data_IF_245879096593
#
_entry.id   IF_245879096593
#
_cell.length_a   1.000
_cell.length_b   1.000
_cell.length_c   1.000
_cell.angle_alpha   90.00
_cell.angle_beta   90.00
_cell.angle_gamma   90.00
#
_symmetry.space_group_name_H-M   'P 1'
#
loop_
_entity.id
_entity.type
_entity.pdbx_description
1 polymer ?
#
# COMPACT_ATOMS: atom_id res chain seq x y z
N UNK A 1 -4.05 -1.78 -26.90
CA UNK A 1 -3.85 -1.42 -25.08
C UNK A 1 -5.08 -1.16 -24.53
N UNK A 2 -6.11 -2.35 -24.47
CA UNK A 2 -6.87 -2.28 -23.44
C UNK A 2 -6.88 -1.83 -22.24
N UNK A 3 -7.56 -0.45 -21.87
CA UNK A 3 -6.94 -0.11 -20.63
C UNK A 3 -8.14 -0.70 -19.50
N UNK A 4 -8.03 -1.67 -19.33
CA UNK A 4 -8.10 -2.68 -18.38
C UNK A 4 -8.24 -2.04 -16.92
N UNK A 5 -6.85 -1.52 -16.64
CA UNK A 5 -6.68 -1.04 -15.91
C UNK A 5 -7.14 0.03 -15.36
N UNK A 6 -7.32 0.90 -16.02
CA UNK A 6 -8.30 2.19 -15.98
C UNK A 6 -9.61 1.79 -15.23
N UNK A 7 -10.15 1.02 -16.15
CA UNK A 7 -11.42 0.36 -15.22
C UNK A 7 -11.01 -0.36 -13.86
N UNK A 8 -10.30 -1.09 -13.58
CA UNK A 8 -10.17 -1.72 -12.14
C UNK A 8 -9.62 -0.84 -11.32
N UNK A 9 -8.95 0.57 -11.63
CA UNK A 9 -8.80 1.34 -11.29
C UNK A 9 -9.96 2.13 -10.56
N UNK A 10 -10.68 2.39 -11.07
CA UNK A 10 -11.73 3.38 -11.69
C UNK A 10 -12.85 2.44 -10.22
N UNK A 11 -12.61 1.23 -10.98
CA UNK A 11 -13.54 0.22 -9.61
C UNK A 11 -13.58 -0.27 -8.31
N UNK A 12 -12.10 -0.44 -8.29
CA UNK A 12 -11.59 -0.24 -6.63
C UNK A 12 -11.76 1.13 -6.26
N UNK A 13 -11.54 2.38 -6.66
CA UNK A 13 -11.77 3.56 -5.74
C UNK A 13 -13.56 3.85 -5.91
N UNK A 14 -14.57 3.14 -7.04
CA UNK A 14 -16.04 3.19 -6.25
C UNK A 14 -16.13 2.07 -5.40
N UNK A 15 -15.99 1.07 -5.35
CA UNK A 15 -15.75 0.09 -4.63
C UNK A 15 -15.34 0.31 -3.16
N UNK A 16 -14.23 0.54 -2.87
CA UNK A 16 -13.65 1.39 -1.74
C UNK A 16 -14.40 2.09 -0.95
N UNK A 17 -14.89 3.25 -1.70
CA UNK A 17 -15.81 4.23 -1.21
C UNK A 17 -17.42 3.97 -0.64
N UNK A 18 -17.94 2.72 -2.00
CA UNK A 18 -18.90 2.47 -1.47
C UNK A 18 -18.66 1.22 -0.04
N UNK A 19 -17.95 0.78 -0.21
CA UNK A 19 -17.76 -0.14 1.14
C UNK A 19 -17.62 0.70 2.33
N UNK A 20 -16.73 1.60 2.15
CA UNK A 20 -17.18 3.10 3.17
C UNK A 20 -18.48 3.28 3.59
N UNK A 21 -18.99 3.94 2.72
CA UNK A 21 -20.50 4.42 3.04
C UNK A 21 -20.90 3.59 3.48
N UNK A 22 -21.67 2.43 2.79
CA UNK A 22 -22.43 0.70 3.51
C UNK A 22 -22.07 0.35 5.06
N UNK A 23 -21.01 0.45 5.13
CA UNK A 23 -20.54 0.72 6.57
C UNK A 23 -20.56 1.49 7.02
N UNK A 24 -20.96 2.91 7.30
CA UNK A 24 -20.97 3.91 7.73
C UNK A 24 -19.95 4.38 8.79
N UNK A 25 -18.86 4.00 8.34
CA UNK A 25 -17.41 4.35 8.25
C UNK A 25 -16.53 5.29 7.79
N UNK A 26 -17.45 6.35 7.07
CA UNK A 26 -17.03 7.13 5.92
C UNK A 26 -16.49 8.35 6.77
N UNK A 27 -15.48 8.61 7.16
CA UNK A 27 -14.83 9.56 7.83
C UNK A 27 -13.33 10.73 7.63
N UNK A 28 -14.14 12.18 6.99
CA UNK A 28 -12.45 12.66 6.73
C UNK A 28 -11.76 13.09 8.28
N UNK A 29 -10.94 12.05 8.33
CA UNK A 29 -9.56 12.16 9.44
C UNK A 29 -8.15 11.81 8.62
N UNK A 30 -7.05 12.14 9.48
CA UNK A 30 -5.90 12.01 8.98
C UNK A 30 -5.48 10.62 9.88
N UNK A 31 -5.05 9.64 10.15
CA UNK A 31 -4.90 8.40 10.35
C UNK A 31 -3.25 8.88 11.08
N UNK A 32 -3.24 9.01 12.66
CA UNK A 32 -2.27 9.66 12.92
C UNK A 32 -1.57 8.99 14.03
N UNK A 33 -0.49 8.57 14.51
CA UNK A 33 -0.50 8.36 16.07
C UNK A 33 -0.15 9.62 17.00
N UNK A 34 -0.07 9.56 18.45
CA UNK A 34 -0.32 10.73 19.58
C UNK A 34 0.84 11.19 19.28
N UNK A 35 2.16 10.87 18.97
CA UNK A 35 3.59 11.45 19.03
C UNK A 35 3.79 12.18 17.67
N UNK A 36 2.42 12.49 16.45
CA UNK A 36 3.35 13.21 15.34
C UNK A 36 2.00 14.08 14.60
N UNK A 37 2.40 14.89 14.12
CA UNK A 37 2.19 16.48 13.81
C UNK A 37 0.98 15.59 12.91
N UNK A 38 -0.09 16.04 11.95
CA UNK A 38 -0.40 16.46 10.83
C UNK A 38 0.16 16.43 9.59
N UNK A 39 0.85 17.36 9.85
CA UNK A 39 1.75 17.93 8.85
C UNK A 39 3.01 16.69 8.35
N UNK A 40 3.39 16.48 9.71
CA UNK A 40 5.05 15.15 9.79
C UNK A 40 3.92 13.88 8.95
N UNK A 41 2.95 13.64 9.75
CA UNK A 41 2.31 12.09 9.09
C UNK A 41 2.05 12.45 7.38
N UNK A 42 1.63 13.54 6.87
CA UNK A 42 1.30 13.56 5.42
C UNK A 42 2.96 13.41 4.83
N UNK A 43 4.00 14.18 5.26
CA UNK A 43 5.04 13.90 4.68
C UNK A 43 5.59 12.52 4.83
N UNK A 44 5.33 11.54 5.80
CA UNK A 44 5.86 10.44 5.56
C UNK A 44 5.19 9.23 4.69
N UNK A 45 3.84 9.99 4.67
CA UNK A 45 2.58 9.20 3.65
C UNK A 45 3.13 9.31 2.45
N UNK A 46 3.36 10.83 1.80
CA UNK A 46 4.21 10.80 0.95
C UNK A 46 5.32 10.29 0.76
N UNK A 47 6.20 10.33 1.80
CA UNK A 47 8.08 9.95 1.47
C UNK A 47 7.21 8.18 1.09
N UNK A 48 6.74 7.46 1.99
CA UNK A 48 6.57 6.30 1.60
C UNK A 48 5.72 6.24 0.28
N UNK A 49 5.16 6.81 -0.04
CA UNK A 49 4.29 6.73 -1.57
C UNK A 49 5.55 6.64 -2.71
N UNK A 50 6.28 7.68 -2.89
CA UNK A 50 7.51 7.81 -3.67
C UNK A 50 7.92 7.00 -3.36
N UNK A 51 8.74 6.34 -2.58
CA UNK A 51 9.50 5.41 -2.64
C UNK A 51 8.50 4.06 -2.91
N UNK A 52 7.07 3.92 -2.20
CA UNK A 52 6.99 2.76 -3.13
C UNK A 52 6.43 2.47 -4.72
N UNK A 53 6.35 3.97 -5.41
CA UNK A 53 6.50 3.84 -6.47
C UNK A 53 7.32 3.86 -7.34
N UNK A 54 9.02 4.17 -6.96
CA UNK A 54 9.95 3.64 -7.41
C UNK A 54 10.27 2.76 -7.35
N UNK A 55 10.20 1.68 -5.83
CA UNK A 55 10.34 0.50 -6.11
C UNK A 55 9.11 -0.66 -6.84
N UNK A 56 8.07 -0.31 -6.78
CA UNK A 56 6.98 -1.48 -7.77
C UNK A 56 7.81 -1.41 -9.41
N UNK A 57 8.16 -0.17 -9.84
CA UNK A 57 8.92 -0.41 -11.15
C UNK A 57 9.82 -1.10 -11.26
N UNK A 58 10.69 -1.51 -10.12
CA UNK A 58 11.79 -1.77 -9.97
C UNK A 58 11.53 -3.27 -9.97
N UNK A 59 10.69 -3.86 -9.65
CA UNK A 59 10.14 -5.08 -9.05
C UNK A 59 8.96 -5.39 -10.05
N UNK A 60 9.04 -4.50 -10.92
CA UNK A 60 8.08 -4.56 -12.42
C UNK A 60 6.96 -5.13 -11.98
N UNK A 61 6.34 -4.80 -10.56
CA UNK A 61 4.77 -4.91 -9.96
C UNK A 61 4.99 -4.73 -9.12
N UNK A 62 3.19 -4.74 -8.23
CA UNK A 62 2.62 -4.05 -7.15
C UNK A 62 2.92 -5.29 -6.39
N UNK A 63 2.61 -4.79 -5.10
CA UNK A 63 1.33 -6.32 -4.01
C UNK A 63 0.64 -7.41 -4.49
N UNK A 64 -0.59 -6.32 -5.14
CA UNK A 64 -1.42 -7.43 -5.79
C UNK A 64 -1.01 -8.37 -7.21
N UNK A 65 -0.51 -7.65 -8.14
CA UNK A 65 0.51 -8.21 -9.41
C UNK A 65 1.56 -9.27 -8.68
N UNK A 66 2.51 -8.72 -8.54
CA UNK A 66 3.67 -9.97 -7.61
C UNK A 66 3.56 -10.65 -6.39
N UNK A 67 2.83 -10.36 -5.59
CA UNK A 67 2.20 -11.75 -4.15
C UNK A 67 1.22 -12.39 -4.63
N UNK A 68 0.11 -11.81 -5.01
CA UNK A 68 -1.07 -12.10 -5.09
C UNK A 68 -1.39 -12.84 -6.29
N UNK A 69 -1.42 -12.07 -7.22
CA UNK A 69 -1.23 -13.32 -8.76
C UNK A 69 -0.25 -13.61 -9.07
N UNK A 70 1.61 -13.02 -8.97
CA UNK A 70 2.52 -14.36 -9.48
C UNK A 70 3.01 -15.20 -8.22
N UNK A 71 2.34 -14.86 -7.16
CA UNK A 71 2.74 -15.94 -6.16
C UNK A 71 1.84 -17.27 -6.07
N UNK A 72 0.27 -16.35 -6.46
CA UNK A 72 -0.93 -17.62 -7.25
C UNK A 72 -0.25 -18.70 -8.22
N UNK A 73 0.32 -18.61 -9.06
CA UNK A 73 1.26 -18.63 -10.30
C UNK A 73 2.32 -19.79 -9.77
N UNK A 74 2.93 -19.29 -8.72
CA UNK A 74 4.16 -20.03 -8.17
C UNK A 74 5.40 -19.55 -8.65
N UNK A 75 5.31 -18.51 -9.07
CA UNK A 75 6.44 -17.76 -9.94
C UNK A 75 7.26 -17.76 -8.49
N UNK A 76 8.96 -18.20 -8.64
CA UNK A 76 9.65 -17.99 -7.34
C UNK A 76 10.31 -16.59 -7.28
N UNK A 77 10.68 -15.63 -8.06
CA UNK A 77 9.97 -14.19 -8.19
C UNK A 77 9.32 -13.46 -7.17
N UNK A 78 7.98 -13.93 -7.33
CA UNK A 78 6.91 -13.61 -6.48
C UNK A 78 7.00 -13.80 -4.94
N UNK A 79 7.42 -14.96 -4.84
CA UNK A 79 7.77 -15.41 -3.51
C UNK A 79 8.87 -15.07 -2.84
N UNK A 80 9.68 -14.91 -3.72
CA UNK A 80 10.90 -13.86 -3.02
C UNK A 80 10.54 -12.34 -2.76
N UNK A 81 10.04 -12.10 -3.37
CA UNK A 81 8.98 -10.30 -3.40
C UNK A 81 8.36 -10.22 -2.38
N UNK A 82 7.31 -11.39 -1.90
CA UNK A 82 6.32 -11.54 -1.05
C UNK A 82 7.35 -11.54 0.62
N UNK A 83 8.42 -12.93 0.26
CA UNK A 83 9.04 -12.65 1.93
C UNK A 83 9.65 -10.95 2.00
N UNK A 84 10.46 -10.52 1.02
CA UNK A 84 10.88 -9.87 1.13
C UNK A 84 10.33 -8.47 1.72
N UNK A 85 8.86 -7.99 1.41
CA UNK A 85 8.11 -7.16 1.54
C UNK A 85 7.64 -7.04 2.99
N UNK A 86 6.93 -8.41 3.34
CA UNK A 86 6.79 -8.52 4.72
C UNK A 86 8.17 -8.40 5.86
N UNK A 87 9.46 -8.78 5.65
CA UNK A 87 10.62 -8.81 6.02
C UNK A 87 10.97 -7.24 6.32
N UNK A 88 11.39 -6.48 5.10
CA UNK A 88 11.67 -5.30 4.94
C UNK A 88 10.17 -4.28 5.58
N UNK A 89 9.08 -4.78 5.65
CA UNK A 89 8.24 -4.02 6.31
C UNK A 89 8.28 -4.24 7.89
N UNK A 90 8.44 -5.40 7.93
CA UNK A 90 8.54 -5.57 9.83
C UNK A 90 9.81 -4.94 10.39
N UNK A 91 10.65 -4.75 9.27
CA UNK A 91 12.45 -4.18 9.70
C UNK A 91 12.31 -2.54 10.12
N UNK A 92 11.54 -2.06 8.72
CA UNK A 92 11.13 -1.05 9.11
C UNK A 92 10.39 -0.21 9.97
N UNK A 93 9.10 -1.05 9.97
CA UNK A 93 8.32 -0.51 11.26
C UNK A 93 8.96 -0.24 12.34
N UNK A 94 9.97 -1.05 13.30
CA UNK A 94 10.55 -0.74 14.06
C UNK A 94 11.14 1.24 13.97
N UNK A 95 11.35 1.43 12.86
CA UNK A 95 12.26 2.74 13.04
C UNK A 95 10.90 3.99 13.06
N UNK A 96 9.75 3.57 12.50
CA UNK A 96 8.68 4.51 12.39
C UNK A 96 7.58 4.33 13.37
N UNK A 97 7.79 2.89 14.18
CA UNK A 97 7.39 3.13 15.53
C UNK A 97 6.69 3.90 16.87
N UNK A 98 8.14 5.00 16.78
CA UNK A 98 7.98 6.20 17.51
C UNK A 98 6.75 7.21 16.97
N UNK A 99 6.25 7.07 15.69
CA UNK A 99 4.81 8.05 15.33
C UNK A 99 4.05 7.53 16.40
N UNK A 100 3.57 5.97 16.64
CA UNK A 100 2.49 5.33 17.16
C UNK A 100 2.96 5.08 18.21
N UNK A 101 3.90 5.00 19.25
CA UNK A 101 4.26 4.88 20.80
C UNK A 101 4.87 6.31 21.19
#
# INVERSE_FOLDING_TARGET
LRNWLVVEVVGVILGGFLGALSAGRLKTKVEKGPNISVRGRLAYALGGGVIMGFAATLARGCTSGQALSGGAGLGTGSWIFMLMVFGGGYAVAHLVRRQWT
#
